data_IF_127258805678
#
_entry.id   IF_127258805678
#
_cell.length_a   1.000
_cell.length_b   1.000
_cell.length_c   1.000
_cell.angle_alpha   90.00
_cell.angle_beta   90.00
_cell.angle_gamma   90.00
#
_symmetry.space_group_name_H-M   'P 1'
#
loop_
_entity.id
_entity.type
_entity.pdbx_description
1 polymer ?
#
# COMPACT_ATOMS: atom_id res chain seq x y z
N UNK A 1 -26.72 -15.26 -7.08
CA UNK A 1 -26.63 -13.95 -6.55
C UNK A 1 -28.04 -13.39 -7.15
N UNK A 2 -29.29 -14.31 -7.23
CA UNK A 2 -30.64 -13.64 -7.66
C UNK A 2 -31.37 -12.54 -7.04
N UNK A 3 -31.28 -12.95 -5.55
CA UNK A 3 -32.16 -11.79 -4.71
C UNK A 3 -31.82 -10.75 -3.94
N UNK A 4 -30.94 -10.20 -3.94
CA UNK A 4 -30.55 -9.05 -3.27
C UNK A 4 -31.36 -7.96 -4.53
N UNK A 5 -32.67 -7.49 -4.16
CA UNK A 5 -33.35 -6.14 -4.26
C UNK A 5 -33.15 -4.94 -3.14
N UNK A 6 -33.02 -4.24 -3.91
CA UNK A 6 -33.01 -2.69 -3.34
C UNK A 6 -34.72 -2.99 -2.86
N UNK A 7 -34.63 -2.10 -1.73
CA UNK A 7 -36.33 -1.99 -1.09
C UNK A 7 -36.25 -0.30 -0.51
N UNK A 8 -37.43 0.27 -0.82
CA UNK A 8 -38.17 1.23 -0.21
C UNK A 8 -39.03 1.16 1.04
N UNK A 9 -39.63 1.64 1.78
CA UNK A 9 -40.87 0.94 2.55
C UNK A 9 -41.22 2.50 3.40
N UNK A 10 -42.51 2.99 3.42
CA UNK A 10 -43.06 3.49 4.58
C UNK A 10 -42.85 2.96 5.94
N UNK A 11 -42.88 4.08 6.61
CA UNK A 11 -42.46 3.53 7.88
C UNK A 11 -43.39 4.39 8.80
N UNK A 12 -43.94 4.27 10.06
CA UNK A 12 -45.22 5.34 10.67
C UNK A 12 -44.62 6.71 10.69
N UNK A 13 -43.16 6.51 10.60
CA UNK A 13 -42.18 8.22 11.01
C UNK A 13 -41.90 8.25 10.00
N UNK A 14 -41.91 8.23 8.55
CA UNK A 14 -41.02 8.41 7.38
C UNK A 14 -40.60 6.96 6.57
N UNK A 15 -39.71 6.71 5.89
CA UNK A 15 -39.31 5.90 4.71
C UNK A 15 -37.73 4.65 5.30
N UNK A 16 -37.63 3.91 4.88
CA UNK A 16 -36.92 2.82 5.46
C UNK A 16 -35.97 2.32 3.79
N UNK A 17 -34.95 2.66 3.68
CA UNK A 17 -34.49 2.23 2.30
C UNK A 17 -33.17 0.98 2.64
N UNK A 18 -33.23 0.13 1.87
CA UNK A 18 -32.46 -0.87 1.56
C UNK A 18 -31.54 -0.99 0.26
N UNK A 19 -30.42 -0.74 0.21
CA UNK A 19 -29.73 -1.10 -0.94
C UNK A 19 -28.52 -2.03 -0.91
N UNK A 20 -28.32 -2.53 -1.90
CA UNK A 20 -27.05 -3.42 -2.22
C UNK A 20 -25.92 -2.85 -3.36
N UNK A 21 -25.01 -3.13 -2.85
CA UNK A 21 -23.90 -2.46 -3.99
C UNK A 21 -22.95 -3.81 -3.85
N UNK A 22 -22.40 -4.37 -5.37
CA UNK A 22 -21.71 -5.33 -5.49
C UNK A 22 -20.56 -4.61 -5.49
N UNK A 23 -19.56 -5.51 -5.20
CA UNK A 23 -17.98 -5.13 -4.69
C UNK A 23 -17.38 -6.32 -5.71
N UNK A 24 -16.46 -6.24 -6.79
CA UNK A 24 -15.98 -7.55 -7.25
C UNK A 24 -14.87 -6.81 -8.17
N UNK A 25 -13.42 -7.45 -8.38
CA UNK A 25 -12.34 -7.60 -7.98
C UNK A 25 -11.84 -8.41 -8.40
N UNK A 26 -10.60 -8.79 -9.68
CA UNK A 26 -9.37 -9.66 -9.39
C UNK A 26 -8.19 -8.96 -10.09
N UNK A 27 -7.40 -10.52 -9.78
CA UNK A 27 -5.53 -10.34 -9.27
C UNK A 27 -5.44 -11.19 -10.46
N UNK A 28 -4.70 -11.32 -11.22
CA UNK A 28 -3.89 -11.58 -12.42
C UNK A 28 -2.41 -11.83 -11.92
N UNK A 29 -2.05 -12.84 -12.08
CA UNK A 29 -0.68 -12.79 -12.26
C UNK A 29 0.18 -13.07 -13.13
N UNK A 30 1.15 -11.92 -13.56
CA UNK A 30 1.91 -11.97 -15.73
C UNK A 30 3.11 -11.69 -15.54
N UNK A 31 3.42 -12.14 -15.82
CA UNK A 31 5.46 -12.13 -15.95
C UNK A 31 5.10 -11.27 -17.35
N UNK A 32 5.59 -9.84 -17.32
CA UNK A 32 5.92 -9.05 -18.16
C UNK A 32 4.53 -8.22 -18.74
N UNK A 33 3.82 -7.65 -17.68
CA UNK A 33 2.32 -6.80 -18.27
C UNK A 33 2.95 -6.05 -19.35
N UNK A 34 3.96 -5.59 -19.52
CA UNK A 34 4.40 -4.31 -20.89
C UNK A 34 4.90 -5.48 -21.69
N UNK A 35 5.35 -6.46 -22.07
CA UNK A 35 5.35 -7.61 -23.44
C UNK A 35 4.78 -7.22 -23.91
N UNK A 36 4.61 -7.20 -25.23
CA UNK A 36 3.82 -7.22 -26.43
C UNK A 36 3.16 -8.62 -26.77
N UNK A 37 3.58 -9.77 -26.45
CA UNK A 37 2.88 -11.50 -26.23
C UNK A 37 1.96 -11.50 -25.27
N UNK A 38 1.81 -10.41 -24.50
CA UNK A 38 0.48 -10.88 -23.19
C UNK A 38 -0.26 -9.96 -23.63
N UNK A 39 -1.64 -9.93 -23.93
CA UNK A 39 -2.44 -9.17 -24.65
C UNK A 39 -3.48 -8.82 -23.18
N UNK A 40 -3.09 -9.21 -22.46
CA UNK A 40 -4.51 -8.42 -20.93
C UNK A 40 -4.40 -7.39 -20.48
N UNK A 41 -3.89 -6.63 -20.53
CA UNK A 41 -3.73 -4.89 -20.28
C UNK A 41 -4.64 -4.73 -21.14
N UNK A 42 -4.21 -4.90 -22.43
CA UNK A 42 -4.23 -4.38 -24.00
C UNK A 42 -5.78 -4.58 -23.94
N UNK A 43 -6.11 -5.57 -23.87
CA UNK A 43 -7.81 -6.45 -23.63
C UNK A 43 -9.08 -5.28 -22.90
N UNK A 44 -8.12 -4.67 -21.34
CA UNK A 44 -8.46 -3.90 -20.90
C UNK A 44 -8.97 -2.67 -21.53
N UNK A 45 -8.71 -2.23 -22.34
CA UNK A 45 -8.04 -0.82 -23.32
C UNK A 45 -8.70 -0.85 -24.42
N UNK A 46 -8.63 -1.92 -25.23
CA UNK A 46 -9.07 -2.27 -26.85
C UNK A 46 -10.84 -1.24 -26.93
N UNK A 47 -11.30 -1.40 -26.07
CA UNK A 47 -13.14 -0.94 -26.05
C UNK A 47 -12.97 0.75 -25.86
N UNK A 48 -11.90 1.47 -25.16
CA UNK A 48 -11.89 2.77 -24.95
C UNK A 48 -10.78 3.30 -26.29
N UNK A 49 -9.75 2.40 -26.58
CA UNK A 49 -8.43 3.08 -27.67
C UNK A 49 -8.10 3.93 -27.37
N UNK A 50 -7.84 4.52 -25.93
CA UNK A 50 -7.33 5.17 -25.13
C UNK A 50 -6.96 5.00 -23.78
N UNK A 51 -5.78 5.46 -23.30
CA UNK A 51 -5.27 5.04 -22.12
C UNK A 51 -4.55 6.11 -21.11
N UNK A 52 -5.40 6.87 -20.25
CA UNK A 52 -4.48 7.61 -19.06
C UNK A 52 -3.89 6.62 -17.68
N UNK A 53 -2.42 6.69 -17.68
CA UNK A 53 -2.41 6.05 -17.36
C UNK A 53 -1.08 7.13 -16.07
N UNK A 54 -1.57 6.87 -14.93
CA UNK A 54 -1.22 7.65 -13.58
C UNK A 54 0.27 6.87 -13.32
N UNK A 55 1.82 7.12 -13.28
CA UNK A 55 2.57 6.53 -13.28
C UNK A 55 3.90 6.98 -12.47
N UNK A 56 4.04 6.27 -11.47
CA UNK A 56 5.46 6.54 -10.54
C UNK A 56 6.50 7.03 -11.56
N UNK A 57 7.85 8.03 -11.10
CA UNK A 57 8.31 8.51 -11.97
C UNK A 57 9.49 7.83 -12.26
N UNK A 58 10.04 7.27 -11.67
CA UNK A 58 11.39 6.30 -11.48
C UNK A 58 10.43 5.02 -12.22
N UNK A 59 9.52 4.25 -12.24
CA UNK A 59 9.20 3.58 -12.47
C UNK A 59 8.80 4.14 -14.79
N UNK A 60 8.35 5.79 -14.37
CA UNK A 60 8.69 5.81 -15.95
C UNK A 60 9.42 6.07 -16.69
N UNK A 61 10.67 6.41 -15.96
CA UNK A 61 12.42 6.23 -16.48
C UNK A 61 12.81 5.10 -16.80
N UNK A 62 12.30 3.88 -16.26
CA UNK A 62 12.80 2.63 -16.59
C UNK A 62 11.84 1.96 -17.50
N UNK A 63 10.68 2.09 -17.45
CA UNK A 63 9.71 1.14 -18.08
C UNK A 63 8.90 2.07 -19.00
N UNK A 64 8.88 3.18 -18.84
CA UNK A 64 7.86 4.00 -19.86
C UNK A 64 7.92 3.96 -21.41
N UNK A 65 9.13 3.42 -21.72
CA UNK A 65 9.16 3.31 -23.17
C UNK A 65 8.60 2.02 -23.38
N UNK A 66 8.77 1.13 -22.78
CA UNK A 66 8.19 -0.05 -22.78
C UNK A 66 6.67 -0.41 -23.00
N UNK A 67 6.28 0.20 -21.80
CA UNK A 67 4.62 0.65 -21.69
C UNK A 67 4.45 1.32 -23.19
N UNK A 68 5.07 2.06 -23.33
CA UNK A 68 4.75 3.10 -25.00
C UNK A 68 4.40 2.05 -26.03
N UNK A 69 5.99 1.45 -26.23
CA UNK A 69 5.41 0.70 -27.91
C UNK A 69 4.72 -0.68 -27.51
N UNK A 70 4.49 -1.16 -26.09
CA UNK A 70 2.91 -1.87 -25.99
C UNK A 70 1.46 -1.17 -26.16
N UNK A 71 1.22 -0.23 -26.08
CA UNK A 71 0.67 0.28 -26.20
C UNK A 71 0.13 0.95 -27.77
N UNK A 72 1.37 1.15 -27.98
CA UNK A 72 1.40 1.60 -29.79
C UNK A 72 1.31 0.19 -30.62
N UNK A 73 1.70 -1.38 -30.16
CA UNK A 73 1.52 -2.21 -30.81
C UNK A 73 0.25 -2.64 -31.06
N UNK A 74 -0.77 -2.43 -29.91
CA UNK A 74 -2.19 -2.64 -29.80
C UNK A 74 -3.37 -1.60 -30.12
N UNK A 75 -2.74 -0.37 -30.99
CA UNK A 75 -3.30 1.09 -31.78
C UNK A 75 -4.08 1.57 -30.71
N UNK A 76 -3.47 1.71 -29.16
CA UNK A 76 -4.23 2.46 -28.43
C UNK A 76 -3.13 3.30 -27.62
N UNK A 77 -4.19 4.51 -27.84
CA UNK A 77 -3.49 6.00 -27.73
C UNK A 77 -3.09 6.20 -25.91
N UNK A 78 -1.81 6.06 -25.42
CA UNK A 78 -1.37 6.42 -24.35
C UNK A 78 -1.25 7.95 -23.85
N UNK A 79 -1.48 8.02 -23.15
CA UNK A 79 -1.53 9.33 -21.92
C UNK A 79 -0.90 9.16 -20.58
N UNK A 80 0.21 9.45 -20.06
CA UNK A 80 0.74 9.58 -19.19
C UNK A 80 1.20 10.69 -17.94
N UNK A 81 -0.14 10.83 -16.96
CA UNK A 81 0.86 11.86 -15.75
C UNK A 81 1.81 11.13 -15.20
N UNK A 82 2.78 11.86 -14.74
CA UNK A 82 4.11 11.40 -14.21
C UNK A 82 4.23 11.80 -13.36
N UNK A 83 4.33 11.29 -11.61
CA UNK A 83 4.20 11.51 -10.25
C UNK A 83 5.05 11.09 -9.57
N UNK A 84 5.91 11.85 -8.57
CA UNK A 84 6.93 11.60 -7.65
C UNK A 84 6.02 11.72 -6.24
N UNK A 85 6.23 10.56 -5.66
CA UNK A 85 5.49 10.18 -4.57
C UNK A 85 6.14 10.14 -3.63
N UNK A 86 6.90 10.59 -2.67
CA UNK A 86 7.54 10.16 -1.17
C UNK A 86 6.13 10.63 -0.37
N UNK A 87 6.56 9.61 0.64
CA UNK A 87 5.39 9.95 1.90
C UNK A 87 4.72 11.54 2.13
N UNK A 88 6.02 12.40 1.81
CA UNK A 88 5.80 13.66 2.08
C UNK A 88 4.98 14.53 1.07
N UNK A 89 4.89 13.73 -0.15
CA UNK A 89 3.74 14.11 -1.48
C UNK A 89 2.70 13.22 -1.90
N UNK A 90 2.72 12.04 -0.19
CA UNK A 90 1.40 11.74 -0.27
C UNK A 90 0.37 12.72 0.42
N UNK A 91 0.07 13.59 -0.44
CA UNK A 91 -1.19 14.82 0.07
C UNK A 91 -2.34 15.03 -1.08
N UNK A 92 -2.96 15.93 -0.80
CA UNK A 92 -4.23 16.53 -1.56
C UNK A 92 -4.06 17.20 -2.69
N UNK A 93 -3.09 18.04 -2.46
CA UNK A 93 -1.87 18.36 -3.68
C UNK A 93 -1.53 17.03 -4.81
N UNK A 94 -1.31 16.66 -4.27
CA UNK A 94 -0.69 15.40 -5.59
C UNK A 94 -2.17 14.77 -6.03
N UNK A 95 -3.19 14.14 -4.92
CA UNK A 95 -4.24 14.00 -5.35
C UNK A 95 -5.02 14.88 -6.74
N UNK A 96 -5.26 16.32 -6.02
CA UNK A 96 -5.69 17.13 -6.92
C UNK A 96 -4.83 17.18 -8.59
N UNK A 97 -3.54 16.94 -8.23
CA UNK A 97 -2.45 16.66 -9.61
C UNK A 97 -3.33 15.92 -10.74
N UNK A 98 -3.75 14.85 -10.14
CA UNK A 98 -4.16 13.60 -10.80
C UNK A 98 -5.68 13.76 -11.18
N UNK A 99 -6.52 14.61 -9.96
CA UNK A 99 -8.10 14.91 -10.80
C UNK A 99 -7.82 15.78 -11.82
N UNK A 100 -7.25 16.96 -12.19
CA UNK A 100 -6.73 17.84 -12.89
C UNK A 100 -6.30 17.24 -14.41
N UNK A 101 -5.45 16.04 -14.54
CA UNK A 101 -4.87 15.36 -15.58
C UNK A 101 -6.21 14.30 -16.32
N UNK A 102 -7.22 13.86 -14.75
CA UNK A 102 -8.40 13.20 -15.29
C UNK A 102 -9.19 13.98 -16.16
N UNK A 103 -9.42 15.59 -15.99
CA UNK A 103 -10.10 16.46 -16.49
C UNK A 103 -9.76 16.74 -17.79
N UNK A 104 -7.96 17.12 -17.69
CA UNK A 104 -7.69 17.40 -19.34
C UNK A 104 -7.60 16.21 -20.19
N UNK A 105 -7.92 14.87 -19.92
CA UNK A 105 -8.23 13.83 -20.66
C UNK A 105 -9.68 13.46 -21.19
N UNK A 106 -10.58 14.09 -20.17
CA UNK A 106 -11.81 13.89 -20.16
C UNK A 106 -12.33 12.49 -19.85
N UNK A 107 -11.66 12.04 -19.06
CA UNK A 107 -12.17 10.61 -18.63
C UNK A 107 -13.76 10.57 -18.50
N UNK A 108 -13.94 9.46 -18.89
CA UNK A 108 -15.95 9.40 -19.06
C UNK A 108 -16.11 8.12 -18.05
N UNK A 109 -17.05 8.32 -17.74
CA UNK A 109 -17.74 7.84 -16.23
C UNK A 109 -17.14 6.42 -16.07
N UNK A 110 -17.31 5.50 -17.31
CA UNK A 110 -17.01 3.96 -16.54
C UNK A 110 -15.16 3.53 -17.44
N UNK A 111 -15.07 4.36 -18.05
CA UNK A 111 -13.53 4.39 -18.82
C UNK A 111 -12.44 4.61 -17.03
N UNK A 112 -11.94 3.35 -17.52
CA UNK A 112 -11.02 3.09 -15.99
C UNK A 112 -9.24 3.64 -16.21
N UNK A 113 -8.66 4.65 -15.41
CA UNK A 113 -7.03 4.98 -14.72
C UNK A 113 -6.84 3.77 -14.78
N UNK A 114 -5.32 4.28 -15.81
CA UNK A 114 -4.19 3.02 -15.44
C UNK A 114 -3.60 3.50 -14.64
N UNK A 115 -3.21 2.88 -13.32
CA UNK A 115 -1.95 2.82 -12.17
C UNK A 115 -0.68 2.08 -11.99
N UNK A 116 0.36 2.66 -11.93
CA UNK A 116 1.68 2.03 -12.34
C UNK A 116 2.42 2.41 -11.29
N UNK A 117 2.66 1.72 -10.33
CA UNK A 117 3.75 1.91 -8.93
C UNK A 117 3.82 1.77 -8.14
N UNK A 118 4.62 2.14 -6.81
CA UNK A 118 4.36 1.44 -5.34
C UNK A 118 2.90 1.72 -4.94
N UNK A 119 2.83 1.49 -3.44
CA UNK A 119 1.67 1.31 -2.68
C UNK A 119 1.27 3.31 -2.50
N UNK A 120 2.28 3.94 -2.50
CA UNK A 120 1.81 5.52 -2.63
C UNK A 120 0.88 6.00 -3.36
N UNK A 121 1.48 5.68 -4.95
CA UNK A 121 0.90 6.25 -6.56
C UNK A 121 -0.40 5.61 -6.18
N UNK A 122 -0.58 4.53 -5.96
CA UNK A 122 -2.01 3.20 -5.80
C UNK A 122 -3.01 4.21 -4.77
N UNK A 123 -2.64 4.34 -4.04
CA UNK A 123 -2.99 5.25 -2.69
C UNK A 123 -3.52 5.95 -2.79
N UNK A 124 -2.92 7.19 -3.56
CA UNK A 124 -2.95 8.88 -3.89
C UNK A 124 -3.93 8.50 -5.52
N UNK A 125 -3.53 7.69 -6.30
CA UNK A 125 -4.27 7.40 -7.62
C UNK A 125 -5.89 6.71 -7.62
N UNK A 126 -5.63 5.77 -6.75
CA UNK A 126 -7.26 5.10 -6.01
C UNK A 126 -7.93 6.38 -5.17
N UNK A 127 -7.42 6.66 -4.86
CA UNK A 127 -7.89 7.93 -4.08
C UNK A 127 -8.73 8.94 -4.73
N UNK A 128 -7.75 9.74 -5.60
CA UNK A 128 -8.59 10.21 -6.93
C UNK A 128 -9.20 9.76 -7.72
N UNK A 129 -9.26 8.20 -8.43
CA UNK A 129 -10.16 7.69 -9.10
C UNK A 129 -11.68 7.54 -8.12
N UNK A 130 -11.36 7.59 -6.50
CA UNK A 130 -12.83 7.05 -5.44
C UNK A 130 -13.72 8.77 -5.67
N UNK A 131 -12.89 9.47 -5.81
CA UNK A 131 -13.54 11.09 -5.42
C UNK A 131 -13.92 11.23 -6.86
N UNK A 132 -13.28 11.31 -7.86
CA UNK A 132 -13.48 11.51 -9.27
C UNK A 132 -15.03 11.42 -9.82
N UNK A 133 -16.02 12.02 -9.79
CA UNK A 133 -17.45 11.79 -10.44
C UNK A 133 -18.06 11.10 -9.11
N UNK A 134 -17.64 10.74 -8.14
CA UNK A 134 -17.91 10.14 -6.71
C UNK A 134 -17.94 8.63 -6.97
N UNK A 135 -16.98 8.12 -8.36
CA UNK A 135 -16.86 7.16 -8.48
C UNK A 135 -15.96 6.79 -9.70
N UNK A 136 -15.06 6.81 -10.13
CA UNK A 136 -14.34 6.11 -11.01
C UNK A 136 -13.76 5.40 -11.70
N UNK A 137 -14.04 3.90 -12.33
CA UNK A 137 -12.72 2.88 -12.59
C UNK A 137 -11.44 3.22 -12.64
N UNK A 138 -10.81 2.07 -12.12
CA UNK A 138 -9.22 2.09 -12.41
C UNK A 138 -8.47 0.82 -12.41
N UNK A 139 -7.40 0.49 -12.58
CA UNK A 139 -6.39 -1.00 -12.63
C UNK A 139 -5.45 -0.80 -12.38
N UNK A 140 -4.90 -1.79 -11.25
CA UNK A 140 -3.15 -1.36 -10.93
C UNK A 140 -2.20 -2.36 -11.40
N UNK A 141 -1.38 -2.07 -11.40
CA UNK A 141 -0.04 -2.58 -11.40
C UNK A 141 1.12 -2.15 -10.64
N UNK A 142 0.86 -2.84 -9.47
CA UNK A 142 1.70 -2.58 -8.45
C UNK A 142 3.39 -3.31 -9.05
N UNK A 143 4.24 -2.15 -8.10
CA UNK A 143 5.42 -2.63 -8.70
C UNK A 143 6.76 -2.46 -7.86
N UNK A 144 6.34 -2.49 -6.49
CA UNK A 144 7.00 -2.53 -5.45
C UNK A 144 6.90 -4.13 -4.34
N UNK A 145 7.38 -4.46 -3.68
CA UNK A 145 7.35 -5.75 -3.01
C UNK A 145 6.02 -5.13 -2.18
N UNK A 146 5.72 -4.27 -1.18
CA UNK A 146 4.27 -3.41 -0.36
C UNK A 146 3.64 -3.68 -1.01
N UNK A 147 3.58 -3.14 -2.23
CA UNK A 147 2.63 -2.83 -3.70
C UNK A 147 1.67 -4.14 -3.93
N UNK A 148 2.79 -5.14 -4.34
CA UNK A 148 2.75 -6.19 -4.88
C UNK A 148 2.10 -7.57 -3.57
N UNK A 149 1.87 -7.61 -2.68
CA UNK A 149 1.24 -8.49 -1.29
C UNK A 149 0.71 -7.28 -0.61
N UNK A 150 0.48 -6.00 -0.47
CA UNK A 150 0.19 -6.00 0.46
C UNK A 150 -0.93 -4.75 0.09
N UNK A 151 -0.22 -3.35 0.02
CA UNK A 151 -1.17 -2.10 -0.47
C UNK A 151 -1.67 -1.90 -1.77
N UNK A 152 -1.61 -2.71 -2.83
CA UNK A 152 -2.00 -3.07 -4.05
C UNK A 152 -3.59 -4.11 -3.73
N UNK A 153 -3.10 -5.19 -2.91
CA UNK A 153 -4.08 -6.18 -2.87
C UNK A 153 -5.56 -5.58 -1.63
N UNK A 154 -4.79 -4.39 -1.26
CA UNK A 154 -5.88 -4.00 -0.42
C UNK A 154 -7.23 -2.64 -1.16
N UNK A 155 -8.35 -3.19 -0.43
CA UNK A 155 -9.11 -1.89 -1.35
C UNK A 155 -9.14 -0.06 -0.99
N UNK A 156 -8.01 -0.42 0.42
CA UNK A 156 -8.09 0.94 0.97
C UNK A 156 -6.97 2.16 -0.15
N UNK A 157 -7.64 3.27 -0.30
CA UNK A 157 -6.66 4.39 -0.28
C UNK A 157 -6.86 5.27 0.07
N UNK A 158 -5.26 6.22 0.44
CA UNK A 158 -5.88 7.30 1.19
C UNK A 158 -4.51 8.14 0.97
N UNK A 159 -4.72 9.61 1.41
CA UNK A 159 -3.89 10.53 1.83
C UNK A 159 -3.34 11.35 2.96
N UNK A 160 -2.33 11.75 3.19
CA UNK A 160 -2.15 12.28 4.26
C UNK A 160 -2.85 13.65 4.76
N UNK A 161 -3.06 14.30 5.94
CA UNK A 161 -3.78 15.10 6.36
C UNK A 161 -3.21 15.62 7.49
N UNK A 162 -2.45 16.59 7.21
CA UNK A 162 -1.41 17.40 8.02
C UNK A 162 -0.78 16.24 8.50
N UNK A 163 -0.03 16.41 10.22
CA UNK A 163 0.84 15.09 10.40
C UNK A 163 0.18 13.57 10.52
N UNK A 164 -1.23 13.28 10.15
CA UNK A 164 -1.83 12.11 10.38
C UNK A 164 -1.45 11.41 9.17
N UNK A 165 -1.44 10.18 9.37
CA UNK A 165 -0.97 9.02 7.93
C UNK A 165 -2.49 8.61 8.01
N UNK A 166 -2.48 8.38 6.33
CA UNK A 166 -3.80 8.19 5.76
C UNK A 166 -5.13 8.53 6.23
N UNK A 167 -5.15 9.77 6.55
CA UNK A 167 -6.50 10.29 7.33
C UNK A 167 -7.54 10.68 6.58
N UNK A 168 -7.48 11.10 4.58
CA UNK A 168 -8.61 10.91 4.01
C UNK A 168 -8.38 9.84 2.86
N UNK A 169 -9.48 9.52 2.94
CA UNK A 169 -9.39 8.03 2.01
C UNK A 169 -11.04 7.42 1.75
N UNK A 170 -10.49 6.44 0.79
CA UNK A 170 -11.84 5.36 0.44
C UNK A 170 -11.82 4.22 0.33
N UNK A 171 -12.59 3.45 0.97
CA UNK A 171 -12.77 1.69 0.51
C UNK A 171 -13.07 2.32 -0.89
N UNK A 172 -12.12 1.55 -2.03
CA UNK A 172 -12.56 1.54 -3.09
C UNK A 172 -11.77 0.80 -4.29
N UNK A 173 -12.27 -0.33 -4.73
CA UNK A 173 -11.84 -1.56 -5.39
C UNK A 173 -11.34 -0.82 -6.65
N UNK A 174 -10.06 -1.09 -7.48
CA UNK A 174 -9.37 -1.55 -8.51
C UNK A 174 -10.98 -2.45 -9.67
N UNK A 175 -10.95 -2.30 -10.73
CA UNK A 175 -11.53 -3.26 -11.53
C UNK A 175 -10.67 -4.52 -11.44
N UNK A 176 -9.65 -4.57 -11.76
CA UNK A 176 -8.11 -5.40 -11.62
C UNK A 176 -6.55 -5.08 -11.21
N UNK A 177 -6.25 -5.78 -10.77
CA UNK A 177 -4.74 -5.69 -10.66
C UNK A 177 -3.81 -6.78 -11.23
N UNK A 178 -3.07 -6.68 -12.27
CA UNK A 178 -1.56 -7.44 -12.82
C UNK A 178 -0.45 -7.13 -11.36
N UNK A 179 -0.60 -8.33 -11.29
CA UNK A 179 0.40 -8.45 -10.49
C UNK A 179 1.80 -9.34 -10.82
N UNK A 180 2.35 -8.43 -11.63
CA UNK A 180 3.78 -8.60 -12.53
C UNK A 180 5.37 -8.78 -11.43
N UNK A 181 5.37 -9.36 -11.02
CA UNK A 181 6.91 -9.58 -10.02
C UNK A 181 8.20 -9.13 -10.91
N UNK A 182 8.35 -9.05 -11.90
CA UNK A 182 9.53 -9.14 -12.74
C UNK A 182 9.78 -7.58 -12.83
N UNK A 183 8.73 -6.61 -11.78
CA UNK A 183 9.39 -5.31 -11.42
C UNK A 183 9.91 -5.09 -10.68
N UNK A 184 10.40 -6.30 -9.61
CA UNK A 184 11.39 -6.36 -8.40
C UNK A 184 12.58 -6.39 -9.45
N UNK A 185 12.58 -7.02 -9.84
CA UNK A 185 14.45 -6.99 -10.38
C UNK A 185 15.07 -5.57 -10.43
N UNK A 186 14.51 -4.08 -10.87
CA UNK A 186 14.97 -3.27 -11.09
C UNK A 186 14.39 -2.52 -9.64
N UNK A 187 14.48 -2.89 -8.91
CA UNK A 187 13.43 -2.60 -7.83
C UNK A 187 14.92 -2.32 -6.35
N UNK A 188 15.38 -0.94 -5.45
CA UNK A 188 16.38 -1.24 -4.78
C UNK A 188 16.21 -2.24 -3.96
N UNK A 189 17.22 -3.17 -3.47
CA UNK A 189 17.36 -3.64 -1.91
C UNK A 189 16.61 -3.03 -0.96
N UNK A 190 16.57 -1.71 -0.40
CA UNK A 190 15.64 -1.07 0.64
C UNK A 190 14.03 -1.54 0.38
N UNK A 191 13.69 -1.41 -0.54
CA UNK A 191 12.57 -1.37 -0.57
C UNK A 191 12.18 -3.14 -0.99
N UNK A 192 13.18 -3.89 -1.61
CA UNK A 192 12.90 -4.84 -1.32
C UNK A 192 12.55 -5.71 0.19
N UNK A 193 13.58 -4.96 0.98
CA UNK A 193 13.32 -5.38 2.64
C UNK A 193 12.42 -4.33 3.33
N UNK A 194 11.86 -3.23 3.20
CA UNK A 194 10.75 -2.51 3.44
C UNK A 194 9.77 -3.31 3.12
N UNK A 195 9.41 -4.31 2.14
CA UNK A 195 7.93 -4.86 1.83
C UNK A 195 8.31 -6.49 2.68
N UNK A 196 9.60 -7.16 2.52
CA UNK A 196 9.73 -8.45 3.79
C UNK A 196 8.86 -8.35 4.82
N UNK A 197 9.17 -6.89 5.33
CA UNK A 197 8.49 -6.84 6.84
C UNK A 197 6.84 -7.46 6.91
N UNK A 198 6.14 -6.67 5.53
CA UNK A 198 4.58 -7.31 5.70
C UNK A 198 3.94 -8.50 5.13
N UNK A 199 5.63 -9.16 4.65
CA UNK A 199 5.43 -10.80 4.59
C UNK A 199 5.57 -11.52 6.00
N UNK A 200 6.90 -10.69 6.58
CA UNK A 200 6.88 -11.33 8.36
C UNK A 200 5.36 -11.20 9.18
N UNK A 201 4.55 -9.76 9.11
CA UNK A 201 3.62 -9.42 9.39
C UNK A 201 2.34 -10.67 9.17
N UNK A 202 2.05 -10.76 8.14
CA UNK A 202 1.00 -12.12 8.21
C UNK A 202 1.10 -13.03 8.42
N UNK A 203 2.21 -13.52 7.92
CA UNK A 203 3.08 -15.11 8.23
C UNK A 203 2.65 -15.34 10.01
N UNK A 204 3.32 -14.28 10.59
CA UNK A 204 3.46 -14.57 11.69
C UNK A 204 2.55 -14.87 12.70
N UNK A 205 1.45 -14.14 12.20
CA UNK A 205 -0.03 -14.26 12.79
C UNK A 205 -0.84 -14.80 12.30
N UNK A 206 -1.04 -15.23 10.83
CA UNK A 206 -1.83 -15.79 10.32
C UNK A 206 -1.33 -17.63 9.58
N UNK A 207 -0.17 -17.44 8.92
CA UNK A 207 0.78 -18.42 7.87
C UNK A 207 1.86 -18.82 8.29
N UNK A 208 1.71 -19.99 9.23
CA UNK A 208 2.98 -20.50 9.80
C UNK A 208 4.64 -21.03 8.29
N UNK A 209 3.71 -21.33 7.52
CA UNK A 209 4.23 -22.02 6.22
C UNK A 209 5.18 -21.02 5.10
N UNK A 210 4.27 -19.95 5.12
CA UNK A 210 4.80 -18.42 4.78
C UNK A 210 6.52 -18.03 5.51
N UNK A 211 5.68 -18.03 6.83
CA UNK A 211 6.75 -17.57 7.83
C UNK A 211 8.09 -18.65 7.69
N UNK A 212 8.04 -19.97 7.94
CA UNK A 212 8.75 -21.07 7.92
C UNK A 212 10.00 -20.57 6.59
N UNK A 213 9.33 -20.71 5.44
CA UNK A 213 9.72 -20.51 3.84
C UNK A 213 10.39 -18.72 4.00
N UNK A 214 10.06 -17.91 4.88
CA UNK A 214 10.71 -16.75 4.91
C UNK A 214 11.92 -16.83 5.71
N UNK A 215 12.06 -17.79 6.85
CA UNK A 215 12.62 -17.71 7.63
C UNK A 215 13.91 -18.77 7.20
N UNK A 216 13.92 -19.56 6.05
CA UNK A 216 14.95 -20.53 5.40
C UNK A 216 15.22 -19.38 4.41
N UNK A 217 15.12 -18.96 3.63
CA UNK A 217 15.42 -17.96 2.39
C UNK A 217 15.64 -16.82 2.67
N UNK A 218 15.52 -16.20 3.88
CA UNK A 218 15.34 -14.65 4.11
C UNK A 218 16.37 -13.82 3.55
N UNK A 219 18.05 -14.02 3.34
CA UNK A 219 18.90 -13.32 3.13
C UNK A 219 19.11 -13.39 1.72
N UNK A 220 18.82 -14.54 0.86
CA UNK A 220 18.88 -15.01 -0.68
C UNK A 220 17.79 -14.17 -1.44
N UNK A 221 16.47 -14.11 -0.48
CA UNK A 221 15.31 -13.44 -1.68
C UNK A 221 15.16 -11.58 -1.51
N UNK A 222 16.54 -11.31 -0.51
CA UNK A 222 16.35 -9.79 0.01
C UNK A 222 17.60 -9.62 -0.89
N UNK A 223 18.52 -10.51 -1.09
CA UNK A 223 20.01 -10.48 -2.56
C UNK A 223 20.01 -10.35 -3.78
N UNK A 224 18.29 -11.10 -4.09
CA UNK A 224 18.16 -11.66 -5.56
C UNK A 224 16.99 -11.14 -6.05
N UNK A 225 16.39 -9.93 -5.05
CA UNK A 225 15.18 -9.20 -5.29
C UNK A 225 13.73 -10.48 -5.43
N UNK A 226 13.93 -11.20 -4.68
CA UNK A 226 12.43 -12.00 -4.78
C UNK A 226 12.86 -13.13 -5.91
N UNK A 227 14.10 -13.64 -6.04
CA UNK A 227 15.19 -14.36 -7.35
C UNK A 227 14.60 -13.99 -8.71
N UNK A 228 14.10 -12.44 -8.84
CA UNK A 228 14.16 -11.70 -10.02
C UNK A 228 15.24 -10.98 -10.12
N UNK A 229 16.58 -11.38 -10.07
CA UNK A 229 17.94 -10.89 -10.18
C UNK A 229 18.47 -11.42 -11.04
N UNK A 230 19.16 -11.14 -12.50
CA UNK A 230 19.43 -12.33 -13.32
C UNK A 230 20.40 -13.45 -12.47
N UNK A 231 20.56 -14.52 -13.60
CA UNK A 231 21.28 -15.67 -12.55
C UNK A 231 20.67 -16.32 -11.13
N UNK A 232 19.39 -15.62 -11.00
CA UNK A 232 18.83 -16.23 -9.51
C UNK A 232 18.51 -17.64 -9.74
N UNK A 233 18.75 -18.59 -8.60
CA UNK A 233 18.14 -19.97 -9.02
C UNK A 233 16.74 -20.19 -8.88
N UNK A 234 16.61 -20.81 -10.07
CA UNK A 234 15.07 -21.03 -10.11
C UNK A 234 14.19 -22.06 -9.40
N UNK A 235 14.79 -22.31 -8.06
CA UNK A 235 13.97 -23.63 -6.89
C UNK A 235 13.84 -22.03 -5.97
N UNK A 236 14.50 -20.94 -5.96
CA UNK A 236 14.87 -19.63 -4.91
C UNK A 236 13.35 -19.06 -5.90
N UNK A 237 13.49 -18.92 -6.66
CA UNK A 237 12.14 -18.14 -7.96
C UNK A 237 10.80 -18.98 -7.22
N UNK A 238 11.22 -20.23 -7.08
CA UNK A 238 9.83 -21.13 -7.37
C UNK A 238 8.98 -20.89 -5.42
N UNK A 239 10.11 -20.94 -4.23
CA UNK A 239 10.23 -20.72 -2.88
C UNK A 239 9.41 -19.08 -3.14
N UNK A 240 10.09 -18.19 -3.88
CA UNK A 240 9.75 -16.57 -3.78
C UNK A 240 8.20 -16.44 -4.60
N UNK A 241 7.72 -17.19 -5.14
CA UNK A 241 6.30 -17.09 -5.74
C UNK A 241 5.68 -18.05 -5.12
N UNK A 242 5.63 -19.25 -4.44
CA UNK A 242 4.90 -19.52 -3.38
C UNK A 242 4.24 -18.59 -2.08
N UNK A 243 5.59 -18.05 -1.69
CA UNK A 243 5.49 -17.01 -0.07
C UNK A 243 4.69 -15.86 -0.90
N UNK A 244 4.99 -15.25 -1.57
CA UNK A 244 4.23 -14.12 -2.66
C UNK A 244 2.73 -14.33 -2.68
N UNK A 245 2.37 -15.79 -3.42
CA UNK A 245 0.92 -16.45 -3.76
C UNK A 245 0.00 -16.00 -2.17
N UNK A 246 0.84 -17.13 -1.31
CA UNK A 246 1.01 -17.30 0.26
C UNK A 246 0.03 -16.00 0.28
N UNK A 247 1.15 -15.15 0.90
CA UNK A 247 0.77 -14.17 1.89
C UNK A 247 -0.45 -13.27 0.92
N UNK A 248 -0.34 -13.20 -0.39
CA UNK A 248 -1.67 -12.17 -0.86
C UNK A 248 -2.96 -13.19 -1.00
N UNK A 249 -3.05 -14.70 -0.85
CA UNK A 249 -4.33 -15.23 -0.75
C UNK A 249 -4.52 -15.19 0.85
N UNK A 250 -3.74 -15.28 1.93
CA UNK A 250 -4.01 -14.76 3.29
C UNK A 250 -4.44 -13.93 3.62
N UNK A 251 -3.86 -12.51 2.85
CA UNK A 251 -4.15 -10.88 3.15
C UNK A 251 -5.97 -10.96 2.87
N UNK A 252 -6.25 -11.44 1.32
CA UNK A 252 -7.41 -11.76 1.02
C UNK A 252 -8.08 -12.45 1.61
N UNK A 253 -7.99 -13.70 2.24
CA UNK A 253 -8.74 -14.58 2.96
C UNK A 253 -9.13 -13.31 4.14
N UNK A 254 -8.40 -13.26 4.84
CA UNK A 254 -8.43 -12.23 6.06
C UNK A 254 -9.70 -10.84 6.07
N UNK A 255 -9.18 -10.14 4.72
CA UNK A 255 -9.99 -8.66 4.58
C UNK A 255 -11.51 -8.50 3.76
N UNK A 256 -11.45 -10.34 2.79
CA UNK A 256 -12.72 -9.91 2.31
C UNK A 256 -14.01 -9.90 2.83
N UNK A 257 -14.05 -10.61 3.93
CA UNK A 257 -15.26 -10.49 4.85
C UNK A 257 -15.67 -9.11 5.56
N UNK A 258 -14.78 -8.31 5.64
CA UNK A 258 -14.13 -7.38 6.27
C UNK A 258 -13.68 -5.90 5.48
N UNK A 259 -14.51 -5.58 4.52
CA UNK A 259 -13.80 -4.96 3.35
C UNK A 259 -14.14 -3.49 3.82
N UNK A 260 -14.79 -3.20 4.33
CA UNK A 260 -15.42 -1.70 4.97
C UNK A 260 -14.73 -1.78 6.76
N UNK A 261 -13.56 -2.62 7.49
CA UNK A 261 -13.20 -2.88 8.34
C UNK A 261 -14.33 -2.26 9.27
N UNK A 262 -15.44 -2.99 9.07
CA UNK A 262 -16.93 -2.99 10.73
C UNK A 262 -16.42 -3.86 11.43
N UNK A 263 -15.66 -4.82 11.49
CA UNK A 263 -14.84 -6.21 12.88
C UNK A 263 -13.54 -5.18 12.42
N UNK A 264 -13.14 -4.76 14.04
CA UNK A 264 -11.82 -3.64 14.32
C UNK A 264 -10.80 -4.64 14.67
N UNK A 265 -11.14 -5.95 15.34
CA UNK A 265 -10.14 -6.89 15.28
C UNK A 265 -9.78 -7.93 14.39
N UNK A 266 -8.31 -7.16 13.79
CA UNK A 266 -8.13 -7.40 12.29
C UNK A 266 -6.76 -7.81 12.38
N UNK A 267 -6.42 -9.02 12.03
CA UNK A 267 -5.17 -9.63 12.49
C UNK A 267 -4.01 -9.11 11.32
N UNK A 268 -3.97 -8.25 9.86
CA UNK A 268 -3.43 -7.44 9.14
C UNK A 268 -3.04 -5.95 10.14
N UNK A 269 -3.52 -5.55 10.73
CA UNK A 269 -3.08 -4.79 11.85
C UNK A 269 -1.64 -5.05 12.81
N UNK A 270 -1.17 -6.09 12.69
CA UNK A 270 -0.17 -6.61 13.57
C UNK A 270 1.15 -5.42 12.99
N UNK A 271 1.81 -5.08 14.07
CA UNK A 271 3.16 -3.78 13.43
C UNK A 271 2.26 -2.56 13.29
N UNK A 272 0.81 -2.57 13.49
CA UNK A 272 0.30 -1.02 12.85
C UNK A 272 -0.54 -0.35 13.68
N UNK A 273 -0.04 -1.02 15.70
CA UNK A 273 -0.37 0.14 16.56
C UNK A 273 -0.22 1.05 17.19
N UNK A 274 1.31 0.85 16.67
CA UNK A 274 2.14 2.09 17.35
C UNK A 274 2.62 2.94 16.25
N UNK A 275 3.16 1.96 14.80
CA UNK A 275 4.21 2.61 13.92
C UNK A 275 3.26 4.07 12.74
N UNK A 276 1.85 3.87 12.85
CA UNK A 276 1.99 4.70 12.29
C UNK A 276 1.70 6.11 12.77
N UNK A 277 2.21 6.35 14.20
CA UNK A 277 2.58 7.67 14.58
C UNK A 277 4.02 7.77 14.59
N UNK A 278 4.60 6.92 14.92
CA UNK A 278 6.08 6.84 15.08
C UNK A 278 6.68 6.98 13.62
N UNK A 279 6.65 5.93 12.30
CA UNK A 279 7.18 6.26 11.32
C UNK A 279 7.36 7.54 10.55
N UNK A 280 6.59 8.63 11.10
CA UNK A 280 6.64 9.90 10.90
C UNK A 280 7.32 10.92 12.08
N UNK A 281 8.09 10.15 13.02
CA UNK A 281 8.42 11.25 14.07
C UNK A 281 9.78 11.08 13.60
N UNK A 282 11.11 10.09 13.33
CA UNK A 282 12.21 10.34 12.65
C UNK A 282 12.02 11.62 11.49
N UNK A 283 12.87 12.58 11.56
CA UNK A 283 13.45 13.12 10.31
C UNK A 283 15.08 12.78 9.74
N UNK A 284 15.39 12.22 8.53
CA UNK A 284 13.75 11.90 8.08
C UNK A 284 12.94 10.58 8.15
N UNK A 285 11.82 10.75 7.60
CA UNK A 285 10.89 9.47 8.31
C UNK A 285 11.54 7.94 8.05
N UNK A 286 10.81 7.02 8.87
CA UNK A 286 11.43 5.80 8.83
C UNK A 286 10.75 5.26 7.45
N UNK A 287 11.40 4.15 6.62
CA UNK A 287 10.73 3.69 5.74
C UNK A 287 9.46 2.66 6.01
N UNK A 288 8.03 2.84 5.94
CA UNK A 288 7.27 1.90 6.55
C UNK A 288 7.47 0.48 7.01
N UNK A 289 7.93 -0.61 6.50
CA UNK A 289 8.45 -1.68 6.74
C UNK A 289 9.30 -1.72 7.68
N UNK A 290 10.45 -0.94 8.45
CA UNK A 290 11.04 -0.85 9.30
C UNK A 290 10.10 0.02 10.19
N UNK A 291 9.47 0.87 10.43
CA UNK A 291 8.57 1.55 11.37
C UNK A 291 8.21 0.19 11.70
N UNK A 292 7.02 -0.53 10.80
CA UNK A 292 5.93 -1.74 11.57
C UNK A 292 6.86 -2.88 11.83
N UNK A 293 8.12 -2.70 11.89
CA UNK A 293 9.10 -3.84 12.29
C UNK A 293 9.37 -4.04 13.87
N UNK A 294 9.28 -2.56 13.93
CA UNK A 294 10.25 -2.39 15.27
C UNK A 294 8.45 -2.26 16.25
N UNK A 295 7.39 -1.87 15.47
CA UNK A 295 6.41 -2.10 16.62
C UNK A 295 5.40 -3.95 16.72
N UNK A 296 6.32 -4.55 15.43
CA UNK A 296 6.36 -5.75 15.65
C UNK A 296 6.79 -6.31 16.20
N UNK A 297 8.22 -6.16 16.56
CA UNK A 297 9.22 -6.89 17.12
C UNK A 297 9.01 -6.49 18.51
N UNK A 298 8.28 -5.08 19.26
CA UNK A 298 8.29 -5.23 20.80
C UNK A 298 6.86 -5.93 20.87
N UNK A 299 6.10 -5.71 20.00
CA UNK A 299 4.66 -6.74 20.24
C UNK A 299 4.86 -7.83 20.85
N UNK A 300 6.07 -8.45 20.01
CA UNK A 300 6.57 -9.72 20.22
C UNK A 300 7.04 -9.93 21.66
N UNK A 301 7.78 -8.71 22.03
CA UNK A 301 8.43 -9.16 23.18
C UNK A 301 7.19 -9.00 24.29
N UNK A 302 6.15 -8.30 24.10
CA UNK A 302 4.55 -7.91 24.64
C UNK A 302 4.45 -9.33 24.73
N UNK A 303 4.06 -9.91 23.79
CA UNK A 303 3.39 -11.08 23.87
C UNK A 303 4.40 -12.27 24.67
N UNK A 304 6.14 -12.31 24.54
CA UNK A 304 6.54 -13.37 25.03
C UNK A 304 6.23 -12.93 26.62
N UNK A 305 5.93 -11.63 27.03
CA UNK A 305 6.19 -11.60 28.55
C UNK A 305 4.47 -11.99 28.84
N UNK A 306 4.06 -12.44 28.50
CA UNK A 306 2.41 -12.45 28.91
C UNK A 306 2.21 -14.34 28.72
N UNK A 307 3.60 -14.81 27.93
CA UNK A 307 3.45 -16.26 28.20
C UNK A 307 3.06 -17.00 26.79
N UNK A 308 2.26 -16.15 25.93
CA UNK A 308 1.68 -16.07 24.54
C UNK A 308 2.33 -16.86 23.35
N UNK A 309 3.56 -16.19 23.47
CA UNK A 309 5.22 -16.51 22.67
C UNK A 309 5.80 -17.08 23.48
N UNK A 310 6.45 -18.82 23.45
CA UNK A 310 7.62 -18.94 23.53
C UNK A 310 8.71 -18.31 23.57
N UNK A 311 9.66 -18.98 24.15
CA UNK A 311 11.10 -18.02 24.40
C UNK A 311 12.24 -18.59 22.76
N UNK A 312 11.66 -19.39 22.47
CA UNK A 312 12.19 -20.06 21.05
C UNK A 312 11.28 -19.57 19.70
N UNK A 313 10.46 -19.34 19.92
CA UNK A 313 9.62 -18.95 19.01
C UNK A 313 9.69 -17.02 18.80
N UNK A 314 10.18 -16.40 20.20
CA UNK A 314 10.07 -14.88 19.98
C UNK A 314 11.35 -14.95 19.58
N UNK A 315 12.45 -15.37 20.23
CA UNK A 315 13.50 -15.25 19.44
C UNK A 315 14.21 -15.44 18.17
N UNK A 316 13.42 -16.82 17.29
CA UNK A 316 13.26 -17.16 16.03
C UNK A 316 13.02 -15.88 15.27
N UNK A 317 11.69 -15.11 15.61
CA UNK A 317 10.93 -13.63 15.06
C UNK A 317 11.87 -12.94 14.86
N UNK A 318 12.54 -12.31 16.39
CA UNK A 318 13.76 -11.79 16.42
C UNK A 318 14.67 -11.61 15.58
N UNK A 319 15.09 -13.08 14.94
CA UNK A 319 16.00 -13.18 14.23
C UNK A 319 15.64 -12.82 12.97
N UNK A 320 14.61 -13.43 12.60
CA UNK A 320 14.05 -13.22 11.19
C UNK A 320 13.85 -11.58 11.05
N UNK A 321 14.08 -10.69 11.73
CA UNK A 321 13.48 -8.94 11.67
C UNK A 321 15.46 -8.83 11.40
N UNK A 322 16.01 -9.22 12.36
CA UNK A 322 17.66 -9.16 12.10
C UNK A 322 18.44 -9.34 10.69
N UNK A 323 17.94 -10.50 10.50
CA UNK A 323 18.56 -11.39 9.28
C UNK A 323 18.18 -10.84 8.19
N UNK A 324 16.75 -10.39 7.73
CA UNK A 324 16.76 -9.44 6.98
C UNK A 324 16.68 -8.11 7.01
N UNK A 325 17.63 -7.34 7.84
CA UNK A 325 17.97 -6.35 8.24
C UNK A 325 17.05 -5.18 8.61
N UNK A 326 15.89 -5.82 9.19
CA UNK A 326 15.01 -4.73 9.69
C UNK A 326 15.10 -4.15 10.69
N UNK A 327 14.72 -2.81 11.28
CA UNK A 327 14.32 -2.44 12.69
C UNK A 327 13.52 -3.12 13.37
N UNK A 328 14.33 -3.48 14.80
CA UNK A 328 13.51 -3.82 15.01
C UNK A 328 13.42 -3.10 16.64
N UNK A 329 14.40 -2.01 16.90
CA UNK A 329 14.33 -0.91 18.20
C UNK A 329 15.07 0.42 17.60
N UNK A 330 14.49 1.20 17.83
CA UNK A 330 15.43 3.06 17.44
C UNK A 330 15.44 3.57 18.77
N UNK A 331 15.91 4.29 18.99
CA UNK A 331 16.55 5.41 20.22
C UNK A 331 14.83 6.28 20.35
N UNK A 332 14.69 6.86 19.85
CA UNK A 332 12.92 7.73 19.85
C UNK A 332 11.65 6.83 20.05
N UNK A 333 11.96 5.20 19.89
CA UNK A 333 10.64 4.24 20.25
C UNK A 333 11.17 4.03 21.34
N UNK A 334 10.59 5.04 22.54
CA UNK A 334 10.31 5.24 24.03
C UNK A 334 8.71 5.32 24.41
N UNK A 335 9.19 5.26 26.09
CA UNK A 335 7.66 5.59 26.79
C UNK A 335 6.43 6.41 26.30
N UNK A 336 6.81 7.70 25.74
CA UNK A 336 6.18 8.82 25.57
C UNK A 336 5.72 8.88 24.00
N UNK A 337 6.25 7.67 22.81
CA UNK A 337 5.81 7.21 21.65
C UNK A 337 4.43 6.59 22.17
N UNK A 338 5.21 5.78 23.09
CA UNK A 338 3.91 4.41 22.89
C UNK A 338 2.18 5.11 23.69
N UNK A 339 2.82 5.68 24.61
CA UNK A 339 1.09 6.60 25.51
C UNK A 339 0.49 7.74 23.94
N UNK A 340 1.43 8.06 23.51
CA UNK A 340 1.03 8.70 22.51
C UNK A 340 0.44 8.46 21.03
N UNK A 341 1.21 7.19 20.68
CA UNK A 341 0.34 6.04 19.98
C UNK A 341 -0.69 5.42 20.17
N UNK A 342 -0.35 5.10 21.61
CA UNK A 342 -1.66 4.06 22.34
C UNK A 342 -3.07 4.84 22.26
N UNK A 343 -2.77 6.46 22.71
CA UNK A 343 -3.69 7.35 22.68
C UNK A 343 -4.99 7.63 21.16
N UNK A 344 -3.96 7.61 20.34
CA UNK A 344 -4.06 7.47 18.91
C UNK A 344 -4.90 6.52 18.53
N UNK A 345 -4.15 5.39 18.49
CA UNK A 345 -5.42 4.23 18.02
C UNK A 345 -6.33 3.71 18.58
N UNK A 346 -6.44 4.18 20.06
CA UNK A 346 -7.10 3.51 20.62
C UNK A 346 -8.55 4.45 20.33
N UNK A 347 -8.41 5.68 19.42
CA UNK A 347 -9.26 6.50 18.76
C UNK A 347 -9.80 5.66 17.77
N UNK A 348 -8.98 5.06 17.06
CA UNK A 348 -9.07 4.71 15.30
C UNK A 348 -9.53 3.33 15.82
N UNK A 349 -9.73 2.62 17.04
CA UNK A 349 -10.51 1.35 16.79
C UNK A 349 -11.22 1.46 17.92
N UNK A 350 -11.88 2.34 17.66
CA UNK A 350 -13.36 2.56 18.67
C UNK A 350 -13.56 1.87 20.20
N UNK A 351 -12.57 3.14 21.19
CA UNK A 351 -12.19 3.18 22.58
C UNK A 351 -11.04 1.61 23.13
N UNK A 352 -10.93 0.45 22.07
CA UNK A 352 -10.15 -0.64 22.31
C UNK A 352 -8.48 -0.78 21.68
N UNK A 353 -7.86 -1.47 22.63
CA UNK A 353 -6.38 -1.13 21.77
C UNK A 353 -6.63 -2.03 20.61
N UNK A 354 -7.01 -3.44 20.76
CA UNK A 354 -7.06 -4.51 20.29
C UNK A 354 -5.54 -4.78 19.01
N UNK A 355 -4.65 -4.62 19.82
CA UNK A 355 -3.01 -4.75 19.44
C UNK A 355 -3.08 -6.70 19.00
N UNK A 356 -2.86 -6.59 17.96
CA UNK A 356 -2.91 -8.42 17.44
C UNK A 356 -1.57 -8.46 17.43
N UNK A 357 -1.45 -9.48 18.40
CA UNK A 357 0.27 -10.47 18.81
C UNK A 357 0.08 -11.23 18.06
N UNK A 358 1.21 -11.98 17.52
CA UNK A 358 1.36 -13.67 17.82
C UNK A 358 1.08 -14.55 18.86
N UNK A 359 1.00 -15.34 18.58
CA UNK A 359 0.88 -16.71 19.70
C UNK A 359 1.68 -18.27 19.09
N UNK A 360 2.01 -18.66 20.05
CA UNK A 360 3.13 -20.27 19.94
C UNK A 360 1.56 -21.45 19.56
N UNK A 361 2.07 -22.13 18.62
CA UNK A 361 2.95 -22.34 17.22
C UNK A 361 2.61 -20.57 16.50
N UNK A 362 3.55 -19.95 16.38
CA UNK A 362 3.77 -19.52 15.12
C UNK A 362 2.61 -19.61 14.04
N UNK A 363 1.97 -18.50 13.39
CA UNK A 363 1.18 -19.02 12.41
C UNK A 363 -0.44 -18.18 13.13
N UNK A 364 -0.74 -17.59 14.20
CA UNK A 364 -2.10 -17.72 14.77
C UNK A 364 -1.58 -16.23 15.59
N UNK A 365 -2.77 -15.25 15.99
CA UNK A 365 -3.02 -14.28 16.25
C UNK A 365 -4.20 -14.48 18.00
N UNK A 366 -3.43 -13.33 18.75
CA UNK A 366 -4.83 -12.74 19.12
C UNK A 366 -5.13 -11.48 19.58
N UNK A 367 -5.42 -10.59 20.43
CA UNK A 367 -5.41 -9.02 20.05
C UNK A 367 -5.67 -8.95 21.81
N UNK A 368 -4.73 -7.94 22.23
CA UNK A 368 -4.27 -7.33 23.36
C UNK A 368 -5.39 -6.18 23.54
N UNK A 369 -6.49 -6.10 25.20
CA UNK A 369 -6.65 -4.64 25.04
C UNK A 369 -6.75 -4.27 26.29
N UNK A 370 -5.98 -5.17 27.35
CA UNK A 370 -6.06 -5.17 28.41
C UNK A 370 -4.15 -4.87 28.98
N UNK A 371 -3.66 -3.93 27.94
CA UNK A 371 -2.46 -3.79 28.39
C UNK A 371 -1.70 -2.44 28.78
N UNK A 372 -1.68 -2.14 30.34
CA UNK A 372 -1.30 -1.28 31.48
C UNK A 372 -0.19 -0.35 30.85
N UNK A 373 -0.10 0.65 31.20
CA UNK A 373 0.79 1.62 31.19
C UNK A 373 2.33 1.11 31.92
N UNK A 374 2.44 0.72 32.94
CA UNK A 374 3.11 -0.15 33.59
C UNK A 374 4.05 -1.85 32.77
N UNK A 375 2.97 -2.70 32.09
CA UNK A 375 3.40 -3.28 31.26
C UNK A 375 3.60 -3.08 30.11
N UNK A 376 3.33 -2.03 29.56
CA UNK A 376 4.19 -1.41 28.15
C UNK A 376 5.51 -0.96 28.38
N UNK A 377 5.67 -0.41 29.44
CA UNK A 377 6.88 -0.10 29.85
C UNK A 377 7.96 -0.77 29.82
N UNK A 378 7.61 -1.90 31.05
CA UNK A 378 8.44 -2.71 31.26
C UNK A 378 9.00 -3.74 30.15
N UNK A 379 7.83 -4.37 29.56
CA UNK A 379 7.82 -4.76 28.12
C UNK A 379 8.99 -4.21 27.12
N UNK A 380 9.02 -2.83 27.08
CA UNK A 380 9.84 -1.88 26.07
C UNK A 380 11.07 -1.92 26.43
N UNK A 381 11.60 -1.81 28.25
CA UNK A 381 12.59 -2.01 29.14
C UNK A 381 13.28 -3.00 28.35
N UNK A 382 12.43 -4.26 28.23
CA UNK A 382 13.17 -5.73 28.62
C UNK A 382 13.40 -5.90 26.98
N UNK A 383 12.32 -5.33 25.88
CA UNK A 383 12.76 -5.45 24.74
C UNK A 383 14.31 -4.45 24.34
N UNK A 384 14.05 -3.03 24.72
CA UNK A 384 15.48 -2.84 24.24
C UNK A 384 16.80 -3.53 24.41
N UNK A 385 16.73 -4.01 25.90
CA UNK A 385 17.68 -5.09 26.89
C UNK A 385 18.09 -5.97 25.78
N UNK A 386 16.68 -6.96 25.52
CA UNK A 386 17.19 -7.95 24.21
C UNK A 386 18.18 -7.54 23.17
N UNK A 387 17.44 -6.84 22.45
CA UNK A 387 17.54 -6.17 21.23
C UNK A 387 19.00 -5.53 20.87
N UNK A 388 19.66 -4.84 21.94
CA UNK A 388 20.60 -4.62 22.45
C UNK A 388 22.08 -5.80 21.93
N UNK A 389 21.67 -7.22 22.62
CA UNK A 389 22.53 -8.30 21.92
C UNK A 389 22.54 -8.82 20.35
N UNK A 390 21.23 -8.11 19.86
CA UNK A 390 21.29 -8.74 18.47
C UNK A 390 21.81 -7.67 17.83
N UNK A 391 22.85 -8.24 16.16
CA UNK A 391 23.39 -7.55 15.28
C UNK A 391 23.05 -5.59 14.85
N UNK A 392 23.67 -4.77 14.66
CA UNK A 392 23.63 -3.76 14.86
C UNK A 392 22.63 -3.13 16.16
N UNK A 393 22.59 -3.64 17.16
CA UNK A 393 22.13 -3.54 18.72
C UNK A 393 20.51 -3.25 17.91
N UNK A 394 20.10 -3.67 16.66
CA UNK A 394 18.63 -3.27 16.58
C UNK A 394 17.75 -2.59 15.44
N UNK A 395 19.16 -1.66 15.14
CA UNK A 395 18.85 -1.13 14.54
C UNK A 395 19.18 -1.69 12.83
N UNK A 396 17.74 -1.18 11.65
CA UNK A 396 17.66 -1.61 10.76
C UNK A 396 18.52 -0.84 9.59
N UNK A 397 19.12 -1.67 8.36
CA UNK A 397 19.74 -1.24 7.24
C UNK A 397 19.34 -0.48 6.22
N UNK A 398 19.79 0.58 6.26
CA UNK A 398 18.80 1.56 5.17
C UNK A 398 17.04 1.71 5.73
N UNK A 399 16.94 2.30 6.78
CA UNK A 399 15.88 2.74 7.55
C UNK A 399 15.18 3.57 7.07
N UNK A 400 15.90 4.49 6.67
CA UNK A 400 14.88 5.55 6.36
C UNK A 400 15.11 6.00 5.27
N UNK A 401 13.48 6.84 4.86
CA UNK A 401 13.37 7.62 3.41
C UNK A 401 14.52 8.20 2.79
N UNK A 402 14.80 7.82 1.76
CA UNK A 402 15.79 8.11 0.97
C UNK A 402 15.63 8.76 -0.50
N UNK A 403 16.41 9.24 -1.26
CA UNK A 403 15.83 9.42 -3.25
C UNK A 403 15.57 8.07 -3.54
N UNK A 404 16.07 6.99 -3.25
CA UNK A 404 15.31 5.86 -3.81
C UNK A 404 14.14 5.77 -3.57
N UNK A 405 13.40 5.98 -2.64
CA UNK A 405 11.88 6.12 -2.01
C UNK A 405 11.19 6.97 -2.58
N UNK A 406 11.10 6.94 -4.51
CA UNK A 406 9.97 7.39 -5.42
C UNK A 406 10.09 9.41 -4.77
N UNK A 407 11.54 9.81 -4.94
CA UNK A 407 11.46 11.06 -4.84
C UNK A 407 11.20 11.75 -3.31
N UNK A 408 12.87 12.03 -3.12
CA UNK A 408 13.02 13.54 -2.30
C UNK A 408 12.49 14.51 -3.00
N UNK A 409 11.03 14.76 -2.43
CA UNK A 409 10.60 15.55 -3.09
C UNK A 409 11.06 16.88 -2.17
N UNK A 410 12.02 17.15 -2.27
CA UNK A 410 12.15 18.99 -2.19
C UNK A 410 10.97 19.70 -3.28
N UNK A 411 9.87 19.83 -2.28
CA UNK A 411 8.78 20.89 -2.89
C UNK A 411 9.29 21.90 -3.76
N UNK A 412 10.22 21.68 -4.75
CA UNK A 412 10.38 22.18 -6.13
C UNK A 412 8.56 21.75 -6.81
N UNK A 413 7.69 23.07 -6.24
CA UNK A 413 6.01 22.51 -7.05
C UNK A 413 6.97 22.68 -9.09
N UNK A 414 6.13 21.24 -8.97
CA UNK A 414 5.55 21.06 -10.15
C UNK A 414 4.39 21.53 -10.16
N UNK A 415 3.98 22.96 -10.62
CA UNK A 415 2.94 23.62 -10.85
C UNK A 415 1.86 23.04 -11.48
N UNK A 416 0.91 22.68 -10.81
CA UNK A 416 -0.55 21.54 -11.02
C UNK A 416 -0.90 21.86 -12.69
N UNK A 417 -0.48 23.72 -13.01
CA UNK A 417 -0.39 23.51 -14.37
C UNK A 417 0.21 23.26 -15.30
N UNK A 418 1.98 23.18 -15.28
CA UNK A 418 2.36 22.21 -15.81
C UNK A 418 1.94 20.85 -16.41
N UNK A 419 1.74 20.05 -15.76
CA UNK A 419 1.27 18.75 -15.11
C UNK A 419 -0.05 18.78 -16.45
N UNK A 420 -0.60 19.39 -16.19
CA UNK A 420 -2.41 19.29 -17.07
C UNK A 420 -2.00 20.27 -18.36
N UNK A 421 -0.96 21.24 -18.67
CA UNK A 421 -0.53 21.71 -19.90
C UNK A 421 0.45 20.18 -20.98
N UNK A 422 0.74 19.56 -19.68
CA UNK A 422 1.88 18.18 -20.70
C UNK A 422 0.99 17.28 -21.22
N UNK A 423 -0.96 16.90 -20.42
CA UNK A 423 -1.57 16.03 -20.50
C UNK A 423 -2.06 16.72 -21.85
N UNK A 424 -2.83 18.43 -21.72
CA UNK A 424 -3.36 18.89 -23.12
C UNK A 424 -2.22 18.80 -24.17
N UNK A 425 -1.24 18.92 -23.86
CA UNK A 425 0.05 18.76 -25.12
C UNK A 425 0.12 17.02 -25.58
N UNK A 426 0.07 16.66 -25.17
CA UNK A 426 -0.02 14.96 -25.37
C UNK A 426 -0.94 14.77 -26.07
N UNK A 427 -2.18 14.98 -25.94
CA UNK A 427 -3.82 14.68 -26.42
C UNK A 427 -3.44 15.50 -27.72
N UNK A 428 -3.12 16.87 -28.12
CA UNK A 428 -3.12 17.94 -29.34
C UNK A 428 -2.32 16.78 -30.26
N UNK A 429 -1.07 16.30 -29.56
CA UNK A 429 -0.16 15.00 -30.49
C UNK A 429 -0.81 14.32 -31.12
N UNK A 430 -1.55 13.59 -30.55
CA UNK A 430 -2.20 12.21 -30.68
C UNK A 430 -4.14 12.95 -31.21
N UNK A 431 -4.26 13.90 -31.53
CA UNK A 431 -5.78 14.21 -32.53
C UNK A 431 -6.96 13.74 -31.31
N UNK A 432 -6.83 13.78 -30.04
CA UNK A 432 -7.65 13.39 -28.91
C UNK A 432 -8.61 14.02 -28.06
N UNK A 433 -8.33 15.44 -28.47
CA UNK A 433 -9.10 16.74 -28.00
C UNK A 433 -10.43 17.01 -27.59
N UNK A 434 -10.33 17.02 -26.60
CA UNK A 434 -12.11 17.07 -26.24
C UNK A 434 -12.54 18.09 -26.37
N UNK A 435 -13.65 18.71 -26.78
CA UNK A 435 -14.66 19.77 -26.78
C UNK A 435 -14.58 20.83 -25.99
N UNK A 436 -13.98 21.75 -26.12
CA UNK A 436 -14.05 22.63 -24.80
C UNK A 436 -15.47 22.86 -24.29
N UNK A 437 -15.55 22.65 -23.25
CA UNK A 437 -16.68 23.41 -22.30
C UNK A 437 -16.22 24.25 -21.76
N UNK A 438 -17.32 25.55 -22.90
CA UNK A 438 -17.02 27.15 -22.12
C UNK A 438 -17.43 27.13 -20.81
N UNK A 439 -16.92 26.99 -19.74
CA UNK A 439 -17.44 27.42 -18.79
C UNK A 439 -17.55 29.14 -19.05
N UNK A 440 -18.76 29.71 -19.39
CA UNK A 440 -19.06 30.86 -19.28
C UNK A 440 -19.84 31.37 -17.83
N UNK A 441 -18.72 32.31 -16.98
CA UNK A 441 -18.53 33.17 -15.84
C UNK A 441 -19.47 33.69 -15.91
N UNK A 442 -20.73 33.63 -15.45
CA UNK A 442 -21.96 34.19 -15.14
C UNK A 442 -21.64 35.53 -13.98
N UNK A 443 -21.19 36.56 -14.17
CA UNK A 443 -21.12 38.06 -13.69
C UNK A 443 -22.38 38.02 -12.82
N UNK A 444 -22.90 37.28 -11.67
CA UNK A 444 -23.87 38.22 -11.49
C UNK A 444 -23.79 39.53 -11.03
N UNK A 445 -24.67 40.38 -11.39
CA UNK A 445 -24.07 41.91 -10.85
C UNK A 445 -25.00 41.70 -9.67
N UNK A 446 -24.34 42.65 -8.91
CA UNK A 446 -25.02 43.17 -7.01
C UNK A 446 -25.70 43.66 -7.77
N UNK A 447 -27.41 43.38 -7.10
CA UNK A 447 -28.23 44.37 -6.53
C UNK A 447 -28.00 45.05 -5.23
N UNK A 448 -28.29 46.25 -5.26
CA UNK A 448 -27.86 47.73 -4.27
C UNK A 448 -29.59 47.38 -2.94
#
# INVERSE_FOLDING_TARGET
MSDMKATVEHTPKGFSVRGYERIEYDFEFLDGVFDAANTQLADCYRPWRRCLAVMDLNMHTLYGDQMRRYFETYDIALVVHKTAIGEKAKSVETLLSIVDSMDAFGVIRKEPVLVVGGGLVTDVAGFACAAYRRTTNYIRIPTTVIGLIDAAVSIKVAVNYGRCKNRLGAYHAPLHTFLDFTFLRTLPTAQIRNGFAELIKISSCADAGTFDLLDAHCEDLIGSAFARADGADPALKLAADKICRAGIYEMLRLETPNLHELMLDRVIAYGHTWSPIFELVPDPPLRHGHAISIDMAYSATLAHGRGLLTGPEHRRLLGLFSRAGLAMDHAGFDAAILERATTAILKTRDGLLRAPVPVSPLGRCVFLNDVSVEEMRAALEEHKRLVADFPRRGEGIDAFVDASDTGYTTVQQTDHRDVKAAVVASMDKMGLVAPEVSVAVVHTNGVA
#
